data_IF_332626656851
#
_entry.id   IF_332626656851
#
_cell.length_a   1.000
_cell.length_b   1.000
_cell.length_c   1.000
_cell.angle_alpha   90.00
_cell.angle_beta   90.00
_cell.angle_gamma   90.00
#
_symmetry.space_group_name_H-M   'P 1'
#
loop_
_entity.id
_entity.type
_entity.pdbx_description
1 polymer ?
#
# COMPACT_ATOMS: atom_id res chain seq x y z
N UNK A 1 -45.47 22.32 -0.12
CA UNK A 1 -44.89 22.92 -1.16
C UNK A 1 -43.16 23.04 -0.59
N UNK A 2 -43.05 21.93 -0.69
CA UNK A 2 -40.89 22.21 -0.26
C UNK A 2 -40.70 22.46 -1.80
N UNK A 3 -39.93 23.56 -1.54
CA UNK A 3 -38.63 24.58 -2.42
C UNK A 3 -37.93 23.33 -2.62
N UNK A 4 -37.46 22.82 -3.12
CA UNK A 4 -36.73 21.39 -4.06
C UNK A 4 -35.75 22.89 -4.59
N UNK A 5 -34.35 23.13 -3.45
CA UNK A 5 -33.12 23.90 -3.68
C UNK A 5 -32.43 22.96 -4.54
N UNK A 6 -32.81 23.15 -6.20
CA UNK A 6 -31.72 22.86 -6.91
C UNK A 6 -30.44 23.10 -6.59
N UNK A 7 -29.81 24.19 -5.88
CA UNK A 7 -28.64 24.32 -4.94
C UNK A 7 -28.45 23.85 -4.01
N UNK A 8 -28.33 23.00 -3.63
CA UNK A 8 -27.92 22.34 -2.24
C UNK A 8 -26.33 22.53 -2.15
N UNK A 9 -25.49 23.61 -1.57
CA UNK A 9 -24.36 23.77 -1.43
C UNK A 9 -23.44 22.63 -0.62
N UNK A 10 -24.08 22.10 -0.01
CA UNK A 10 -23.67 21.06 1.29
C UNK A 10 -23.04 19.66 0.20
N UNK A 11 -24.23 19.59 -0.90
CA UNK A 11 -24.03 18.38 -1.51
C UNK A 11 -22.55 18.72 -2.76
N UNK A 12 -22.69 19.96 -2.90
CA UNK A 12 -21.67 20.60 -3.94
C UNK A 12 -20.55 20.33 -3.36
N UNK A 13 -20.35 20.46 -2.22
CA UNK A 13 -19.28 20.25 -1.07
C UNK A 13 -18.39 19.05 -0.93
N UNK A 14 -19.59 18.12 -0.67
CA UNK A 14 -18.92 16.77 -0.67
C UNK A 14 -18.88 16.01 -1.83
N UNK A 15 -19.45 16.82 -3.04
CA UNK A 15 -19.11 16.17 -4.15
C UNK A 15 -17.18 16.87 -4.67
N UNK A 16 -16.99 18.05 -4.52
CA UNK A 16 -15.37 18.43 -4.90
C UNK A 16 -14.77 17.77 -3.44
N UNK A 17 -15.06 17.34 -2.30
CA UNK A 17 -13.95 16.83 -1.51
C UNK A 17 -14.48 15.16 -2.26
N UNK A 18 -15.13 14.60 -2.45
CA UNK A 18 -15.00 13.01 -3.08
C UNK A 18 -13.58 13.10 -4.37
N UNK A 19 -13.91 14.50 -4.83
CA UNK A 19 -13.05 14.59 -6.25
C UNK A 19 -11.72 14.59 -5.94
N UNK A 20 -11.69 15.40 -5.09
CA UNK A 20 -10.18 15.90 -4.38
C UNK A 20 -9.58 14.72 -3.53
N UNK A 21 -10.50 13.91 -3.14
CA UNK A 21 -9.73 12.63 -2.38
C UNK A 21 -9.90 11.53 -3.62
N UNK A 22 -9.99 11.58 -4.34
CA UNK A 22 -9.88 10.63 -5.48
C UNK A 22 -8.73 10.64 -6.13
N UNK A 23 -8.62 12.08 -6.53
CA UNK A 23 -7.43 12.48 -7.61
C UNK A 23 -6.20 12.00 -6.68
N UNK A 24 -6.24 12.31 -5.23
CA UNK A 24 -5.21 11.88 -4.44
C UNK A 24 -4.62 10.67 -4.29
N UNK A 25 -6.44 9.84 -4.12
CA UNK A 25 -5.52 8.23 -3.89
C UNK A 25 -5.41 7.89 -5.32
N UNK A 26 -5.62 8.23 -6.69
CA UNK A 26 -5.64 8.08 -7.64
C UNK A 26 -4.13 7.97 -8.06
N UNK A 27 -3.66 8.74 -7.48
CA UNK A 27 -1.59 9.40 -8.02
C UNK A 27 -1.14 8.74 -6.62
N UNK A 28 -1.43 8.38 -5.56
CA UNK A 28 -1.15 7.27 -4.90
C UNK A 28 -1.17 5.76 -5.43
N UNK A 29 -1.91 5.63 -5.99
CA UNK A 29 -1.80 4.05 -6.25
C UNK A 29 -1.24 3.60 -7.66
N UNK A 30 -1.37 4.71 -8.16
CA UNK A 30 -0.38 4.89 -9.89
C UNK A 30 0.78 4.67 -9.23
N UNK A 31 1.59 5.71 -8.07
CA UNK A 31 2.91 5.80 -8.07
C UNK A 31 2.98 4.11 -7.26
N UNK A 32 2.23 4.18 -6.18
CA UNK A 32 2.18 2.31 -5.47
C UNK A 32 2.44 1.19 -6.63
N UNK A 33 1.74 1.46 -7.66
CA UNK A 33 1.91 -0.01 -9.13
C UNK A 33 3.13 0.14 -9.45
N UNK A 34 3.34 1.42 -9.91
CA UNK A 34 4.80 1.50 -10.60
C UNK A 34 5.73 1.07 -9.83
N UNK A 35 5.84 1.82 -8.56
CA UNK A 35 6.88 1.43 -7.41
C UNK A 35 6.74 -0.29 -7.67
N UNK A 36 6.02 -0.96 -7.52
CA UNK A 36 5.66 -2.50 -7.23
C UNK A 36 6.27 -3.39 -8.57
N UNK A 37 5.90 -2.98 -9.91
CA UNK A 37 6.40 -3.05 -11.19
C UNK A 37 8.15 -3.03 -11.18
N UNK A 38 8.34 -1.58 -10.92
CA UNK A 38 10.09 -1.46 -11.01
C UNK A 38 10.77 -2.16 -10.07
N UNK A 39 10.22 -2.48 -8.86
CA UNK A 39 10.77 -3.14 -8.07
C UNK A 39 11.05 -4.89 -8.34
N UNK A 40 9.50 -5.07 -9.19
CA UNK A 40 9.41 -7.05 -9.60
C UNK A 40 11.03 -6.75 -10.63
N UNK A 41 11.09 -5.84 -11.73
CA UNK A 41 11.74 -5.90 -12.71
C UNK A 41 13.40 -5.77 -12.37
N UNK A 42 13.32 -5.38 -11.32
CA UNK A 42 14.60 -5.37 -10.85
C UNK A 42 15.40 -6.35 -10.28
N UNK A 43 13.91 -6.99 -9.63
CA UNK A 43 14.30 -8.17 -8.45
C UNK A 43 14.28 -9.37 -9.48
N UNK A 44 13.59 -9.42 -10.97
CA UNK A 44 14.06 -10.24 -11.68
C UNK A 44 15.73 -10.30 -12.55
N UNK A 45 16.03 -9.19 -12.58
CA UNK A 45 17.23 -9.37 -12.85
C UNK A 45 18.32 -9.54 -12.44
N UNK A 46 17.99 -9.25 -10.85
CA UNK A 46 18.95 -9.80 -9.56
C UNK A 46 18.84 -11.23 -9.14
N UNK A 47 18.03 -11.70 -9.66
CA UNK A 47 17.76 -13.44 -9.67
C UNK A 47 18.45 -13.96 -10.94
N UNK A 48 18.09 -13.44 -12.42
CA UNK A 48 18.83 -13.68 -13.38
C UNK A 48 20.12 -14.34 -13.22
N UNK A 49 20.85 -13.07 -12.76
CA UNK A 49 22.45 -12.97 -12.41
C UNK A 49 22.83 -13.75 -11.53
N UNK A 50 22.43 -14.14 -10.04
CA UNK A 50 22.53 -14.96 -9.09
C UNK A 50 22.46 -16.40 -9.59
N UNK A 51 21.44 -16.58 -10.25
CA UNK A 51 21.35 -17.94 -11.10
C UNK A 51 22.03 -18.40 -11.78
N UNK A 52 22.93 -17.43 -12.42
CA UNK A 52 24.58 -17.27 -13.30
C UNK A 52 25.58 -17.45 -12.51
N UNK A 53 25.50 -17.03 -11.37
CA UNK A 53 26.77 -16.70 -10.33
C UNK A 53 26.87 -17.63 -8.67
N UNK A 54 26.70 -18.35 -8.53
CA UNK A 54 26.23 -18.72 -7.38
C UNK A 54 26.57 -18.09 -6.11
N UNK A 55 27.73 -17.51 -6.08
CA UNK A 55 28.15 -16.88 -5.16
C UNK A 55 27.45 -15.72 -4.72
N UNK A 56 26.62 -14.99 -5.36
CA UNK A 56 25.83 -14.33 -5.35
C UNK A 56 24.32 -14.27 -4.53
N UNK A 57 23.87 -16.13 -4.44
CA UNK A 57 23.02 -16.22 -3.51
C UNK A 57 23.22 -16.12 -2.20
N UNK A 58 24.19 -16.02 -1.29
CA UNK A 58 24.38 -15.65 -0.15
C UNK A 58 24.07 -14.27 0.09
N UNK A 59 24.84 -13.47 -0.80
CA UNK A 59 24.46 -12.00 -0.42
C UNK A 59 22.69 -11.38 -0.96
N UNK A 60 22.35 -12.21 -1.71
CA UNK A 60 20.67 -11.99 -2.02
C UNK A 60 19.82 -12.73 -1.00
N UNK A 61 19.88 -13.84 -0.50
CA UNK A 61 19.34 -14.43 1.33
C UNK A 61 19.64 -13.38 1.98
N UNK A 62 20.76 -12.86 2.23
CA UNK A 62 21.05 -11.57 3.01
C UNK A 62 19.98 -10.36 3.19
N UNK A 63 20.30 -9.94 1.56
CA UNK A 63 19.14 -8.92 1.32
C UNK A 63 17.87 -9.14 1.26
N UNK A 64 17.43 -10.32 1.31
CA UNK A 64 15.79 -10.63 1.87
C UNK A 64 15.07 -10.72 2.93
N UNK A 65 16.19 -11.04 3.55
CA UNK A 65 16.17 -11.18 5.19
C UNK A 65 16.02 -9.67 5.83
N UNK A 66 16.92 -8.83 4.99
CA UNK A 66 17.42 -7.39 5.75
C UNK A 66 15.49 -6.78 4.86
N UNK A 67 15.14 -7.30 4.10
CA UNK A 67 14.03 -6.61 3.41
C UNK A 67 13.02 -7.12 4.59
N UNK A 68 12.97 -8.77 4.85
CA UNK A 68 11.97 -9.18 5.97
C UNK A 68 12.22 -8.64 7.28
N UNK A 69 13.18 -7.59 7.79
CA UNK A 69 13.28 -7.14 9.04
C UNK A 69 12.73 -5.75 8.74
N UNK A 70 12.82 -5.03 7.88
CA UNK A 70 12.35 -3.46 7.87
C UNK A 70 10.93 -4.31 7.99
N UNK A 71 10.35 -4.22 7.20
CA UNK A 71 8.63 -5.10 7.02
C UNK A 71 8.54 -5.36 8.66
N UNK A 72 9.51 -6.41 9.66
CA UNK A 72 9.12 -7.02 10.44
C UNK A 72 8.58 -5.60 11.56
N UNK A 73 10.07 -4.61 11.25
CA UNK A 73 9.85 -3.64 12.12
C UNK A 73 8.41 -2.46 11.91
N UNK A 74 8.26 -2.24 10.63
CA UNK A 74 7.17 -1.65 10.25
C UNK A 74 6.24 -1.88 11.12
N UNK A 75 5.39 -3.27 10.85
CA UNK A 75 4.79 -3.99 11.47
C UNK A 75 4.74 -4.05 12.86
N UNK A 76 5.45 -4.14 13.59
CA UNK A 76 5.90 -4.16 15.16
C UNK A 76 5.31 -2.31 15.60
N UNK A 77 5.88 -1.43 14.89
CA UNK A 77 5.68 -0.48 15.14
C UNK A 77 3.99 0.32 14.62
N UNK A 78 3.73 -0.38 13.65
CA UNK A 78 2.16 -0.19 12.79
C UNK A 78 1.58 -1.52 12.63
N UNK A 79 1.03 -1.94 13.94
CA UNK A 79 0.06 -3.37 13.77
C UNK A 79 -1.36 -3.61 11.97
N UNK A 80 -1.51 -2.33 12.34
CA UNK A 80 -2.89 -2.22 11.61
C UNK A 80 -2.46 -2.05 9.90
N UNK A 81 -0.94 -2.29 9.36
CA UNK A 81 -0.69 -2.66 8.14
C UNK A 81 -0.70 -3.76 7.53
N UNK A 82 -0.68 -4.76 8.88
CA UNK A 82 -1.05 -6.28 7.78
C UNK A 82 -2.05 -6.99 7.14
N UNK A 83 -1.73 -7.98 6.86
CA UNK A 83 -3.15 -8.59 5.87
C UNK A 83 -3.95 -7.24 4.75
N UNK A 84 -4.64 -7.43 4.41
CA UNK A 84 -5.50 -7.00 3.44
C UNK A 84 -5.70 -5.17 3.85
N UNK A 85 -6.16 -5.01 5.15
CA UNK A 85 -6.86 -4.06 5.65
C UNK A 85 -8.29 -3.84 4.89
N UNK A 86 -9.32 -4.56 4.63
CA UNK A 86 -10.45 -4.53 4.46
C UNK A 86 -11.18 -4.77 5.89
N UNK A 87 -10.62 -5.63 6.14
CA UNK A 87 -11.38 -5.41 8.06
C UNK A 87 -11.01 -4.70 8.62
N UNK A 88 -10.32 -3.66 8.85
CA UNK A 88 -9.39 -2.68 9.55
C UNK A 88 -10.22 -1.54 9.05
N UNK A 89 -10.58 -1.34 7.54
CA UNK A 89 -11.43 -0.14 7.26
C UNK A 89 -12.67 -0.45 7.91
N UNK A 90 -13.44 -1.42 7.53
CA UNK A 90 -14.79 -2.02 8.07
C UNK A 90 -15.18 -2.10 9.47
N UNK A 91 -13.98 -2.25 10.23
CA UNK A 91 -13.81 -1.77 11.89
C UNK A 91 -13.86 -0.56 11.86
N UNK A 92 -13.31 0.25 11.32
CA UNK A 92 -13.29 1.88 11.37
C UNK A 92 -14.57 2.36 11.29
N UNK A 93 -15.29 2.06 9.82
CA UNK A 93 -16.72 2.42 9.48
C UNK A 93 -17.35 1.89 10.67
N UNK A 94 -17.29 1.11 10.88
CA UNK A 94 -18.01 0.70 12.54
C UNK A 94 -17.71 1.36 13.38
N UNK A 95 -16.83 1.91 13.94
CA UNK A 95 -16.35 2.53 14.95
C UNK A 95 -15.44 2.03 16.09
N UNK A 96 -15.40 0.92 15.46
CA UNK A 96 -14.78 -0.22 16.17
C UNK A 96 -13.47 -0.28 16.90
N UNK A 97 -12.50 0.11 15.33
CA UNK A 97 -11.62 0.59 15.81
C UNK A 97 -11.02 2.02 15.40
N UNK A 98 -9.51 2.49 15.77
CA UNK A 98 -9.05 3.83 15.05
C UNK A 98 -7.95 3.84 14.54
N UNK A 99 -7.63 4.13 13.61
CA UNK A 99 -6.63 4.01 12.45
C UNK A 99 -5.84 5.19 12.42
N UNK A 100 -4.56 5.49 12.88
CA UNK A 100 -3.83 6.33 12.17
C UNK A 100 -3.39 6.26 10.44
N UNK A 101 -4.36 6.99 9.44
CA UNK A 101 -4.07 6.96 8.90
C UNK A 101 -2.89 7.43 7.84
N UNK A 102 -2.43 8.27 8.67
CA UNK A 102 -1.01 9.12 7.86
C UNK A 102 0.22 7.58 8.14
N UNK A 103 0.16 7.27 9.26
CA UNK A 103 1.15 5.87 9.80
C UNK A 103 0.93 4.57 9.18
N UNK A 104 0.03 4.27 8.73
CA UNK A 104 -0.66 3.30 7.76
C UNK A 104 -0.38 3.88 6.73
N UNK A 105 -0.25 4.49 6.37
CA UNK A 105 -0.72 4.89 4.23
C UNK A 105 0.95 4.82 4.17
N UNK A 106 2.08 5.33 4.49
CA UNK A 106 3.31 5.51 4.44
C UNK A 106 4.01 3.64 4.17
N UNK A 107 3.61 3.05 5.86
CA UNK A 107 3.88 2.14 6.07
C UNK A 107 3.66 0.97 5.00
N UNK A 108 2.23 1.30 4.49
CA UNK A 108 1.38 0.11 3.68
C UNK A 108 1.94 0.07 2.13
N UNK A 109 2.68 1.21 2.08
CA UNK A 109 2.92 1.69 0.72
C UNK A 109 4.34 1.12 0.93
N UNK A 110 5.29 1.69 1.49
CA UNK A 110 6.20 0.88 1.53
C UNK A 110 6.59 -0.66 1.33
N UNK A 111 5.80 -0.72 2.89
CA UNK A 111 6.13 -2.03 3.24
C UNK A 111 4.94 -3.17 2.02
N UNK A 112 4.10 -2.66 1.29
CA UNK A 112 3.68 -3.53 -0.16
C UNK A 112 5.11 -3.68 -1.39
N UNK A 113 5.63 -2.40 -1.34
CA UNK A 113 6.26 -2.16 -2.28
C UNK A 113 7.50 -3.55 -2.33
N UNK A 114 7.98 -3.56 -1.03
CA UNK A 114 9.11 -4.77 -0.64
C UNK A 114 8.74 -5.49 -0.11
N UNK A 115 7.39 -6.26 -0.14
CA UNK A 115 7.24 -7.49 0.08
C UNK A 115 6.83 -7.87 -1.39
N UNK A 116 5.85 -7.48 -2.13
CA UNK A 116 5.38 -7.64 -3.65
C UNK A 116 6.84 -7.38 -4.38
N UNK A 117 7.59 -6.58 -4.49
CA UNK A 117 8.53 -5.85 -4.88
C UNK A 117 9.62 -7.44 -5.03
N UNK A 118 9.61 -7.85 -3.77
CA UNK A 118 11.02 -8.86 -3.58
C UNK A 118 10.20 -10.43 -4.06
N UNK A 119 9.46 -10.60 -4.64
CA UNK A 119 8.68 -11.58 -5.16
C UNK A 119 7.85 -12.39 -4.14
N UNK A 120 7.44 -11.70 -2.98
CA UNK A 120 6.27 -12.44 -2.44
C UNK A 120 5.00 -12.49 -3.45
N UNK A 121 4.28 -13.61 -3.62
CA UNK A 121 2.82 -14.07 -3.86
C UNK A 121 1.96 -13.40 -3.44
N UNK A 122 1.46 -12.40 -3.28
CA UNK A 122 0.67 -11.24 -2.87
C UNK A 122 -0.19 -10.23 -3.42
N UNK A 123 -0.93 -9.88 -3.51
CA UNK A 123 -1.91 -8.97 -4.11
C UNK A 123 -1.79 -7.82 -3.75
N UNK A 124 -1.99 -6.75 -5.06
CA UNK A 124 -1.80 -5.23 -4.78
C UNK A 124 -3.10 -4.67 -4.17
N UNK A 125 -4.20 -5.46 -4.10
CA UNK A 125 -5.48 -5.06 -4.42
C UNK A 125 -5.72 -4.49 -2.18
N UNK A 126 -5.28 -5.12 -1.41
CA UNK A 126 -5.51 -4.62 -0.02
C UNK A 126 -4.89 -3.59 0.34
N UNK A 127 -3.37 -3.15 -0.38
CA UNK A 127 -2.27 -2.13 -0.01
C UNK A 127 -3.12 -0.90 -0.14
N UNK A 128 -4.06 -0.93 -1.37
CA UNK A 128 -4.46 0.21 -2.67
C UNK A 128 -6.25 0.60 -1.40
N UNK A 129 -6.54 -0.62 -0.68
CA UNK A 129 -7.95 -0.22 -0.38
C UNK A 129 -7.56 0.92 1.09
#
# INVERSE_FOLDING_TARGET
>A
MKTLNLFDWSKIAYVARGLLVGVIVGIVVSLFRVSIETMLTIMRDVYAFAGNNPIWIVPLIVGIAIIAFIIAIMIRDEPDIKGSGIQDIEGQLHGVLKLNWLSILWRKFVGGVLSIGSGLALGREGPSI
#
